data_IF_056106319796
#
_entry.id   IF_056106319796
#
_cell.length_a   1.000
_cell.length_b   1.000
_cell.length_c   1.000
_cell.angle_alpha   90.00
_cell.angle_beta   90.00
_cell.angle_gamma   90.00
#
_symmetry.space_group_name_H-M   'P 1'
#
loop_
_entity.id
_entity.type
_entity.pdbx_description
1 polymer ?
#
# COMPACT_ATOMS: atom_id res chain seq x y z
N UNK A 1 -27.14 -21.14 -10.75
CA UNK A 1 -27.24 -20.22 -11.15
C UNK A 1 -26.40 -19.45 -10.64
N UNK A 2 -25.05 -18.85 -11.25
CA UNK A 2 -24.34 -18.24 -10.55
C UNK A 2 -24.32 -16.60 -11.40
N UNK A 3 -25.72 -15.95 -10.63
CA UNK A 3 -25.60 -13.97 -10.87
C UNK A 3 -24.58 -13.99 -11.30
N UNK A 4 -24.22 -13.30 -12.81
CA UNK A 4 -23.32 -12.49 -13.10
C UNK A 4 -23.02 -11.01 -11.33
N UNK A 5 -22.12 -11.25 -10.87
CA UNK A 5 -21.53 -10.06 -10.12
C UNK A 5 -21.18 -9.18 -10.44
N UNK A 6 -21.87 -8.52 -11.11
CA UNK A 6 -21.23 -7.09 -12.24
C UNK A 6 -20.27 -6.22 -11.59
N UNK A 7 -19.39 -6.34 -12.41
CA UNK A 7 -17.68 -5.38 -12.04
C UNK A 7 -18.10 -4.26 -11.29
N UNK A 8 -18.89 -4.12 -10.53
CA UNK A 8 -19.05 -2.91 -9.46
C UNK A 8 -18.89 -3.23 -7.98
N UNK A 9 -17.81 -4.11 -7.33
CA UNK A 9 -17.70 -4.44 -6.13
C UNK A 9 -18.09 -3.23 -4.80
N UNK A 10 -19.06 -2.61 -4.84
CA UNK A 10 -19.82 -2.10 -4.36
C UNK A 10 -18.56 -0.53 -3.99
N UNK A 11 -17.99 -0.26 -5.38
CA UNK A 11 -16.86 0.49 -5.00
C UNK A 11 -17.51 2.37 -4.86
N UNK A 12 -18.84 2.57 -5.18
CA UNK A 12 -19.16 3.97 -4.87
C UNK A 12 -20.99 3.65 -4.26
N UNK A 13 -20.92 2.25 -3.47
CA UNK A 13 -21.88 2.42 -2.98
C UNK A 13 -22.06 1.53 -1.30
N UNK A 14 -22.68 1.19 -0.44
CA UNK A 14 -22.55 0.71 0.56
C UNK A 14 -22.61 -0.67 0.52
N UNK A 15 -21.47 -1.37 1.25
CA UNK A 15 -21.79 -2.59 1.54
C UNK A 15 -23.06 -3.58 2.10
N UNK A 16 -23.84 -4.00 1.87
CA UNK A 16 -24.80 -4.25 3.02
C UNK A 16 -24.79 -5.68 3.42
N UNK A 17 -25.28 -5.91 4.59
CA UNK A 17 -24.85 -6.82 5.73
C UNK A 17 -24.77 -8.26 4.94
N UNK A 18 -25.85 -8.67 3.99
CA UNK A 18 -25.37 -9.67 3.35
C UNK A 18 -23.89 -10.04 2.16
N UNK A 19 -23.34 -9.04 2.06
CA UNK A 19 -22.45 -9.27 1.04
C UNK A 19 -21.24 -8.89 2.73
N UNK A 20 -20.91 -9.34 3.26
CA UNK A 20 -20.13 -9.14 4.23
C UNK A 20 -19.36 -10.16 4.79
N UNK A 21 -18.12 -10.59 4.68
CA UNK A 21 -17.33 -11.86 4.75
C UNK A 21 -17.14 -12.13 6.33
N UNK A 22 -16.60 -13.08 6.96
CA UNK A 22 -16.07 -13.44 7.71
C UNK A 22 -14.68 -12.74 8.18
N UNK A 23 -14.45 -12.61 9.24
CA UNK A 23 -13.21 -11.94 10.07
C UNK A 23 -11.90 -12.64 9.28
N UNK A 24 -11.93 -14.03 9.15
CA UNK A 24 -11.08 -14.81 8.54
C UNK A 24 -10.57 -14.87 7.29
N UNK A 25 -11.63 -14.64 6.29
CA UNK A 25 -11.69 -14.35 4.93
C UNK A 25 -10.57 -13.13 4.34
N UNK A 26 -11.02 -11.98 5.26
CA UNK A 26 -10.42 -10.80 5.01
C UNK A 26 -8.98 -10.62 5.59
N UNK A 27 -8.86 -11.68 6.70
CA UNK A 27 -7.26 -11.56 7.04
C UNK A 27 -6.56 -12.34 5.89
N UNK A 28 -7.24 -13.51 5.63
CA UNK A 28 -6.15 -14.00 4.23
C UNK A 28 -6.10 -13.23 3.04
N UNK A 29 -7.36 -12.34 2.76
CA UNK A 29 -6.68 -11.50 1.94
C UNK A 29 -5.75 -10.27 2.39
N UNK A 30 -5.71 -10.13 3.43
CA UNK A 30 -4.92 -8.82 4.10
C UNK A 30 -3.18 -9.65 4.18
N UNK A 31 -3.38 -10.70 4.30
CA UNK A 31 -1.79 -11.69 4.26
C UNK A 31 -1.18 -11.49 2.94
N UNK A 32 -2.20 -12.18 2.10
CA UNK A 32 -1.73 -12.00 0.95
C UNK A 32 -1.27 -10.58 -0.01
N UNK A 33 -1.78 -9.62 0.90
CA UNK A 33 -1.32 -8.25 0.57
C UNK A 33 -0.10 -7.67 1.03
N UNK A 34 -0.30 -8.36 2.11
CA UNK A 34 1.20 -8.13 3.04
C UNK A 34 2.66 -9.44 2.16
N UNK A 35 2.14 -10.28 1.85
CA UNK A 35 2.96 -11.49 1.47
C UNK A 35 3.40 -11.64 0.22
N UNK A 36 3.97 -10.24 -0.30
CA UNK A 36 4.91 -9.66 -1.60
C UNK A 36 6.27 -9.89 -1.42
N UNK A 37 6.51 -9.46 -2.72
CA UNK A 37 8.25 -8.99 -2.97
C UNK A 37 8.70 -8.11 -2.13
N UNK A 38 7.88 -7.13 -2.23
CA UNK A 38 8.18 -5.73 -1.63
C UNK A 38 8.72 -5.97 0.12
N UNK A 39 7.61 -7.17 0.60
CA UNK A 39 7.87 -7.16 2.25
C UNK A 39 9.01 -7.94 1.97
N UNK A 40 9.60 -8.78 1.36
CA UNK A 40 10.35 -9.56 1.27
C UNK A 40 12.06 -9.01 1.12
N UNK A 41 11.76 -8.12 0.09
CA UNK A 41 12.80 -6.61 -0.17
C UNK A 41 12.74 -5.96 1.25
N UNK A 42 11.84 -5.54 1.98
CA UNK A 42 11.66 -4.71 3.06
C UNK A 42 12.93 -5.65 3.93
N UNK A 43 12.69 -7.11 4.60
CA UNK A 43 13.02 -7.43 5.43
C UNK A 43 14.70 -7.95 4.86
N UNK A 44 14.90 -8.10 3.93
CA UNK A 44 16.47 -8.33 3.70
C UNK A 44 17.06 -6.61 3.58
N UNK A 45 16.43 -5.45 3.13
CA UNK A 45 16.81 -3.93 3.94
C UNK A 45 17.33 -3.99 5.06
N UNK A 46 16.62 -4.38 6.18
CA UNK A 46 16.29 -4.05 7.74
C UNK A 46 17.47 -5.11 8.05
N UNK A 47 17.43 -6.46 7.58
CA UNK A 47 18.64 -7.70 8.23
C UNK A 47 19.86 -7.21 7.65
N UNK A 48 19.80 -6.65 6.24
CA UNK A 48 21.53 -6.24 6.21
C UNK A 48 22.00 -4.98 7.12
N UNK A 49 21.52 -4.25 7.47
CA UNK A 49 21.22 -3.12 8.22
C UNK A 49 21.44 -3.19 10.11
N UNK A 50 20.66 -4.39 10.44
CA UNK A 50 20.77 -4.66 11.94
C UNK A 50 20.71 -6.29 12.03
N UNK A 51 20.90 -6.45 13.45
CA UNK A 51 21.17 -7.54 14.27
C UNK A 51 19.85 -8.23 14.06
N UNK A 52 19.56 -9.46 14.05
CA UNK A 52 18.40 -10.20 13.81
C UNK A 52 17.46 -9.42 15.03
N UNK A 53 17.81 -9.67 16.49
CA UNK A 53 17.50 -9.38 17.80
C UNK A 53 16.45 -8.03 17.45
N UNK A 54 16.96 -7.04 16.60
CA UNK A 54 17.22 -5.69 16.66
C UNK A 54 16.03 -5.25 15.57
N UNK A 55 16.30 -6.19 14.58
CA UNK A 55 15.37 -6.38 13.24
C UNK A 55 13.87 -6.73 13.80
N UNK A 56 13.51 -7.81 14.35
CA UNK A 56 12.87 -8.03 14.80
C UNK A 56 11.85 -7.14 15.71
N UNK A 57 12.84 -6.27 16.73
CA UNK A 57 11.83 -5.26 17.52
C UNK A 57 11.19 -4.18 16.51
N UNK A 58 12.20 -3.91 15.48
CA UNK A 58 11.60 -3.31 14.10
C UNK A 58 10.90 -3.30 13.68
N UNK A 59 10.69 -4.79 13.22
CA UNK A 59 9.36 -5.44 12.67
C UNK A 59 8.03 -5.40 13.80
N UNK A 60 8.26 -5.50 15.09
CA UNK A 60 7.20 -5.65 15.76
C UNK A 60 6.55 -3.91 16.39
N UNK A 61 7.89 -3.08 16.37
CA UNK A 61 7.07 -1.64 16.37
C UNK A 61 6.51 -0.96 15.38
N UNK A 62 7.20 -1.30 14.02
CA UNK A 62 6.15 -1.06 12.65
C UNK A 62 4.91 -1.76 12.66
N UNK A 63 5.15 -2.73 12.82
CA UNK A 63 3.71 -3.75 13.34
C UNK A 63 2.73 -3.22 13.81
N UNK A 64 2.86 -2.88 14.88
CA UNK A 64 2.14 -1.96 15.91
C UNK A 64 1.68 -0.39 15.21
N UNK A 65 2.23 0.48 14.61
CA UNK A 65 2.10 1.31 13.95
C UNK A 65 0.52 1.70 12.91
N UNK A 66 1.23 0.53 12.12
CA UNK A 66 0.14 -0.41 11.16
C UNK A 66 -0.80 -0.28 11.50
N UNK A 67 -0.63 -1.55 12.99
CA UNK A 67 -1.99 -2.12 12.82
C UNK A 67 -3.29 -0.82 14.37
N UNK A 68 -2.30 0.00 14.59
CA UNK A 68 -3.25 1.02 14.87
C UNK A 68 -3.93 2.02 14.15
N UNK A 69 -3.21 2.20 12.85
CA UNK A 69 -3.44 3.58 11.37
C UNK A 69 -4.40 2.02 11.33
N UNK A 70 -4.47 0.91 10.71
CA UNK A 70 -5.40 0.28 10.41
C UNK A 70 -6.62 -0.48 10.98
N UNK A 71 -6.89 -0.31 12.44
CA UNK A 71 -7.82 -0.57 13.35
C UNK A 71 -8.89 0.72 13.18
N UNK A 72 -7.82 1.65 13.34
CA UNK A 72 -8.84 3.32 13.44
C UNK A 72 -9.66 3.75 12.50
N UNK A 73 -8.74 3.65 11.06
CA UNK A 73 -9.53 4.08 9.96
C UNK A 73 -10.38 2.73 9.77
N UNK A 74 -9.79 1.31 9.51
CA UNK A 74 -10.72 0.11 9.36
C UNK A 74 -12.53 0.41 10.07
N UNK A 75 -12.15 0.47 11.58
CA UNK A 75 -13.90 0.89 11.92
C UNK A 75 -14.72 1.59 11.18
N UNK A 76 -13.52 2.70 10.76
CA UNK A 76 -14.49 3.94 10.16
C UNK A 76 -15.27 3.02 8.78
N UNK A 77 -14.49 2.28 8.18
CA UNK A 77 -14.94 1.61 7.17
C UNK A 77 -16.09 0.73 7.27
N UNK A 78 -15.60 -0.26 8.49
CA UNK A 78 -17.11 -1.32 8.48
C UNK A 78 -17.96 -0.40 9.18
N UNK A 79 -17.99 -0.04 10.00
CA UNK A 79 -18.89 0.98 10.33
C UNK A 79 -19.84 1.63 9.20
N UNK A 80 -19.09 2.13 8.35
CA UNK A 80 -20.30 2.88 7.14
C UNK A 80 -19.93 2.03 6.16
N UNK A 81 -19.54 1.06 5.89
CA UNK A 81 -19.68 0.28 5.02
C UNK A 81 -18.88 0.62 3.35
N UNK A 82 -18.10 1.73 2.99
CA UNK A 82 -17.86 2.59 2.26
C UNK A 82 -16.49 2.58 2.30
N UNK A 83 -15.82 2.43 0.66
CA UNK A 83 -14.62 2.28 0.39
C UNK A 83 -13.86 3.57 0.73
N UNK A 84 -12.79 3.47 0.55
CA UNK A 84 -11.62 4.93 1.77
C UNK A 84 -11.95 6.13 0.49
N UNK A 85 -12.07 6.09 -1.03
CA UNK A 85 -11.87 7.13 -1.34
C UNK A 85 -13.87 7.53 -1.51
N UNK A 86 -14.63 6.81 -0.78
CA UNK A 86 -15.80 7.13 -0.88
C UNK A 86 -16.02 7.92 1.00
N UNK A 87 -15.39 7.35 1.58
CA UNK A 87 -15.55 7.77 3.15
C UNK A 87 -14.62 8.83 3.44
N UNK A 88 -13.64 9.24 2.55
CA UNK A 88 -12.78 10.51 2.92
C UNK A 88 -13.83 11.66 2.58
N UNK A 89 -14.48 11.66 1.84
CA UNK A 89 -15.64 12.74 1.10
C UNK A 89 -15.88 13.16 2.60
N UNK A 90 -16.02 12.05 3.51
CA UNK A 90 -17.10 12.84 4.98
C UNK A 90 -16.28 12.57 5.81
N UNK A 91 -14.89 12.06 6.16
CA UNK A 91 -13.78 12.55 7.06
C UNK A 91 -13.05 13.51 6.70
N UNK A 92 -13.05 14.60 6.13
CA UNK A 92 -12.59 15.62 6.62
C UNK A 92 -11.69 16.60 4.78
N UNK A 93 -12.09 15.29 3.80
CA UNK A 93 -11.23 16.25 2.62
C UNK A 93 -11.94 16.45 2.11
N UNK A 94 -13.44 16.16 1.66
CA UNK A 94 -14.34 16.25 0.39
C UNK A 94 -13.80 15.45 -0.57
N UNK A 95 -14.54 15.81 -2.19
CA UNK A 95 -14.63 15.37 -3.59
C UNK A 95 -13.11 15.51 -3.62
N UNK A 96 -12.45 16.51 -4.15
CA UNK A 96 -11.53 16.86 -4.52
C UNK A 96 -10.45 16.40 -3.48
N UNK A 97 -10.10 16.72 -1.84
CA UNK A 97 -9.52 15.92 -1.25
C UNK A 97 -9.16 14.83 -1.48
N UNK A 98 -10.22 13.82 -1.47
CA UNK A 98 -10.41 12.64 -1.46
C UNK A 98 -9.67 12.17 -2.93
N UNK A 99 -10.13 12.67 -4.02
CA UNK A 99 -9.07 12.01 -5.67
C UNK A 99 -7.96 12.79 -5.28
N UNK A 100 -7.19 14.47 -4.56
CA UNK A 100 -5.97 14.14 -3.96
C UNK A 100 -5.19 12.48 -2.98
N UNK A 101 -5.60 12.51 -2.69
CA UNK A 101 -5.71 11.15 -1.96
C UNK A 101 -5.46 9.53 -2.95
N UNK A 102 -6.13 9.69 -3.62
CA UNK A 102 -6.42 8.54 -4.85
C UNK A 102 -4.62 8.96 -6.04
N UNK A 103 -4.37 10.14 -5.74
CA UNK A 103 -3.48 10.64 -6.95
C UNK A 103 -2.20 9.93 -5.89
N UNK A 104 -2.41 10.33 -4.46
CA UNK A 104 -1.41 10.26 -4.17
C UNK A 104 -0.73 8.64 -3.90
N UNK A 105 -1.83 8.15 -3.71
CA UNK A 105 -2.08 6.32 -3.88
C UNK A 105 -1.38 5.96 -5.41
N UNK A 106 -1.92 6.47 -6.22
CA UNK A 106 -1.16 6.40 -7.73
C UNK A 106 0.46 6.72 -7.78
N UNK A 107 0.72 7.93 -7.32
CA UNK A 107 1.91 8.19 -7.31
C UNK A 107 3.19 7.31 -7.10
N UNK A 108 2.72 6.74 -5.02
CA UNK A 108 3.13 5.47 -4.41
C UNK A 108 3.43 4.31 -5.33
N UNK A 109 2.23 3.67 -6.22
CA UNK A 109 2.34 2.55 -6.66
C UNK A 109 3.13 3.00 -8.00
N UNK A 110 3.42 3.88 -8.64
CA UNK A 110 4.33 3.98 -9.87
C UNK A 110 5.62 4.03 -8.83
N UNK A 111 6.17 4.59 -7.97
CA UNK A 111 7.40 3.99 -7.04
C UNK A 111 7.49 2.68 -7.46
N UNK A 112 6.69 1.67 -6.49
CA UNK A 112 6.88 0.46 -6.06
C UNK A 112 6.77 -0.26 -7.41
N UNK A 113 6.16 0.48 -8.57
CA UNK A 113 6.19 -0.02 -10.15
C UNK A 113 7.45 0.07 -10.07
N UNK A 114 8.32 0.83 -10.23
CA UNK A 114 9.61 1.19 -10.36
C UNK A 114 10.29 0.48 -9.60
N UNK A 115 10.48 0.22 -8.27
CA UNK A 115 11.69 -0.74 -7.69
C UNK A 115 11.21 -2.22 -8.02
N UNK A 116 9.97 -2.61 -8.14
CA UNK A 116 9.85 -3.52 -8.64
C UNK A 116 10.34 -3.96 -10.52
N UNK A 117 10.14 -3.52 -10.89
CA UNK A 117 11.16 -3.82 -12.17
C UNK A 117 11.96 -3.36 -12.21
N UNK A 118 13.16 -3.02 -11.29
CA UNK A 118 14.32 -2.97 -11.31
C UNK A 118 14.75 -4.06 -10.32
N UNK A 119 14.29 -4.82 -9.44
CA UNK A 119 14.55 -6.10 -8.99
C UNK A 119 14.43 -6.71 -10.43
N UNK A 120 13.45 -6.78 -11.13
CA UNK A 120 13.11 -7.77 -12.17
C UNK A 120 14.60 -7.62 -13.12
N UNK A 121 15.00 -6.29 -13.38
CA UNK A 121 15.91 -6.20 -14.45
C UNK A 121 17.48 -7.02 -13.46
N UNK A 122 17.83 -6.58 -12.46
CA UNK A 122 18.75 -7.57 -12.05
C UNK A 122 18.23 -8.66 -12.00
N UNK A 123 17.22 -9.13 -12.01
CA UNK A 123 17.33 -11.01 -12.27
C UNK A 123 17.19 -11.30 -13.83
N UNK A 124 17.23 -10.81 -14.81
CA UNK A 124 17.33 -11.16 -15.96
C UNK A 124 18.71 -10.81 -16.63
N UNK A 125 19.23 -9.40 -15.77
CA UNK A 125 20.92 -9.38 -16.41
C UNK A 125 21.20 -10.93 -15.74
N UNK A 126 21.06 -11.48 -15.18
CA UNK A 126 21.99 -12.64 -14.22
C UNK A 126 21.54 -13.85 -15.04
N UNK A 127 20.03 -13.78 -15.26
CA UNK A 127 19.75 -15.02 -16.24
C UNK A 127 19.97 -14.94 -17.94
N UNK A 128 20.04 -13.57 -18.30
CA UNK A 128 20.15 -13.82 -19.82
C UNK A 128 21.29 -12.69 -20.29
N UNK A 129 21.67 -12.17 -19.66
CA UNK A 129 22.84 -10.66 -19.82
C UNK A 129 22.33 -10.01 -20.85
N UNK A 130 23.42 -9.53 -21.62
CA UNK A 130 23.57 -9.16 -22.55
C UNK A 130 23.21 -7.79 -22.66
N UNK A 131 22.24 -7.29 -21.87
CA UNK A 131 21.76 -5.97 -21.88
C UNK A 131 22.18 -5.41 -20.61
N UNK A 132 22.61 -4.16 -20.51
CA UNK A 132 22.91 -3.43 -19.29
C UNK A 132 21.68 -3.23 -18.07
N UNK A 133 21.35 -3.32 -17.00
CA UNK A 133 20.74 -3.13 -16.25
C UNK A 133 19.26 -2.58 -16.49
N UNK A 134 19.87 -1.17 -16.75
CA UNK A 134 18.91 0.57 -17.05
C UNK A 134 17.75 -0.56 -18.55
N UNK A 135 18.47 -0.66 -19.04
CA UNK A 135 17.92 -1.33 -20.84
C UNK A 135 16.72 -2.63 -20.17
N UNK A 136 17.32 -3.57 -19.57
CA UNK A 136 16.48 -4.65 -19.23
C UNK A 136 15.25 -3.91 -18.14
N UNK A 137 15.78 -2.42 -17.34
CA UNK A 137 14.20 -1.97 -16.56
C UNK A 137 13.34 -1.99 -17.40
N UNK A 138 14.21 -1.10 -18.40
CA UNK A 138 12.67 -0.34 -19.53
C UNK A 138 11.91 -1.12 -20.24
N UNK A 139 12.78 -2.28 -21.13
CA UNK A 139 11.99 -3.52 -21.70
C UNK A 139 10.84 -3.87 -20.67
N UNK A 140 11.26 -4.56 -19.29
CA UNK A 140 10.36 -5.44 -18.34
C UNK A 140 9.55 -4.55 -18.72
N UNK A 141 9.77 -3.08 -18.03
CA UNK A 141 8.92 -2.11 -17.50
C UNK A 141 7.62 -1.84 -18.43
N UNK A 142 8.35 -1.52 -19.63
CA UNK A 142 7.48 -1.00 -20.78
C UNK A 142 6.42 -2.28 -21.62
N UNK A 143 6.91 -3.65 -21.30
CA UNK A 143 6.13 -5.14 -21.14
C UNK A 143 5.35 -5.07 -20.68
N UNK A 144 5.30 -4.90 -18.99
CA UNK A 144 4.34 -4.86 -18.62
C UNK A 144 3.30 -3.56 -18.92
N UNK A 145 3.67 -2.54 -19.00
CA UNK A 145 2.83 -1.32 -18.99
C UNK A 145 1.59 -1.77 -20.45
N UNK A 146 2.83 -2.67 -21.42
CA UNK A 146 1.67 -2.94 -22.93
C UNK A 146 0.97 -3.86 -22.39
N UNK A 147 1.05 -5.25 -21.17
CA UNK A 147 -0.12 -6.02 -20.85
C UNK A 147 -1.43 -5.06 -19.94
N UNK A 148 -0.71 -4.02 -19.34
CA UNK A 148 -1.80 -3.68 -18.33
C UNK A 148 -3.54 -2.68 -19.01
N UNK A 149 -2.18 -1.85 -20.09
CA UNK A 149 -3.13 -0.90 -21.29
C UNK A 149 -4.05 -1.67 -22.10
N UNK A 150 -4.14 -3.42 -22.34
CA UNK A 150 -4.86 -3.88 -22.54
C UNK A 150 -6.06 -4.48 -21.71
N UNK A 151 -5.50 -4.28 -20.15
CA UNK A 151 -7.03 -4.39 -19.65
C UNK A 151 -6.79 -5.06 -18.48
N UNK A 152 -7.60 -5.64 -17.45
CA UNK A 152 -7.95 -6.26 -16.37
C UNK A 152 -8.11 -7.89 -16.79
N UNK A 153 -8.59 -8.00 -18.18
CA UNK A 153 -8.76 -9.78 -18.47
C UNK A 153 -7.49 -10.51 -18.18
N UNK A 154 -6.42 -9.87 -18.93
CA UNK A 154 -4.65 -10.32 -18.82
C UNK A 154 -4.28 -10.50 -17.87
N UNK A 155 -4.85 -10.01 -16.44
CA UNK A 155 -4.22 -9.82 -15.24
C UNK A 155 -4.45 -10.96 -14.19
N UNK A 156 -5.42 -11.55 -14.43
CA UNK A 156 -6.45 -12.36 -12.86
C UNK A 156 -5.73 -13.77 -12.96
N UNK A 157 -5.42 -14.22 -14.69
CA UNK A 157 -5.01 -15.87 -14.37
C UNK A 157 -3.39 -16.14 -14.07
N UNK A 158 -2.55 -14.93 -14.14
CA UNK A 158 -1.27 -14.99 -13.46
C UNK A 158 -1.67 -15.24 -12.13
N UNK A 159 -2.04 -14.44 -11.29
CA UNK A 159 -2.03 -14.91 -9.70
C UNK A 159 -2.39 -16.35 -8.68
N UNK A 160 -3.44 -16.84 -10.05
CA UNK A 160 -3.09 -18.36 -9.73
C UNK A 160 -1.63 -19.43 -9.35
N UNK A 161 -1.02 -18.97 -10.36
CA UNK A 161 0.30 -19.15 -10.34
C UNK A 161 1.47 -18.64 -9.40
N UNK A 162 1.53 -17.25 -9.96
CA UNK A 162 3.05 -16.33 -9.45
C UNK A 162 2.34 -16.61 -7.68
N UNK A 163 1.24 -16.51 -7.19
CA UNK A 163 1.40 -16.44 -5.72
C UNK A 163 2.00 -17.61 -5.01
N UNK A 164 0.99 -18.62 -4.84
CA UNK A 164 1.64 -20.09 -4.55
C UNK A 164 3.35 -20.13 -5.00
N UNK A 165 3.45 -20.02 -6.04
CA UNK A 165 4.74 -19.79 -6.43
C UNK A 165 6.15 -19.25 -5.96
N UNK A 166 5.63 -18.07 -5.37
CA UNK A 166 6.50 -17.20 -4.70
C UNK A 166 6.20 -17.13 -2.89
N UNK A 167 5.37 -18.21 -2.26
CA UNK A 167 5.62 -18.68 -1.28
C UNK A 167 6.33 -20.12 -0.70
N UNK A 168 6.25 -20.79 -1.89
CA UNK A 168 6.96 -21.84 -2.32
C UNK A 168 8.16 -21.21 -2.44
N UNK A 169 8.76 -20.61 -2.99
CA UNK A 169 9.94 -20.14 -2.88
C UNK A 169 10.63 -19.38 -2.38
N UNK A 170 9.90 -18.94 -0.86
CA UNK A 170 10.27 -18.01 0.20
C UNK A 170 10.25 -19.06 1.45
N UNK A 171 9.56 -20.44 1.41
CA UNK A 171 9.51 -21.52 2.28
C UNK A 171 11.01 -22.36 1.81
N UNK A 172 11.52 -22.50 0.47
CA UNK A 172 12.25 -23.30 -0.11
C UNK A 172 13.89 -22.68 0.45
N UNK A 173 13.76 -21.49 -0.14
CA UNK A 173 15.28 -20.41 0.69
C UNK A 173 15.15 -20.44 1.92
N UNK A 174 14.40 -20.20 2.32
CA UNK A 174 14.88 -20.22 4.36
C UNK A 174 14.88 -21.80 4.61
N UNK A 175 14.38 -22.58 3.89
CA UNK A 175 14.98 -24.65 4.47
C UNK A 175 16.27 -24.42 4.04
N UNK A 176 16.44 -23.89 3.03
CA UNK A 176 17.81 -24.41 1.68
C UNK A 176 18.75 -23.91 2.96
N UNK A 177 18.98 -22.40 3.58
CA UNK A 177 19.87 -21.46 3.91
C UNK A 177 20.22 -22.19 5.07
N UNK A 178 18.56 -22.44 6.29
CA UNK A 178 19.04 -22.48 7.21
C UNK A 178 19.27 -24.32 7.47
N UNK A 179 19.03 -24.86 6.58
CA UNK A 179 19.65 -26.45 6.16
C UNK A 179 21.22 -26.59 6.43
N UNK A 180 21.62 -25.13 6.19
CA UNK A 180 23.58 -25.13 5.68
C UNK A 180 23.89 -24.55 6.65
N UNK A 181 23.38 -23.59 7.76
CA UNK A 181 23.74 -22.42 8.41
C UNK A 181 23.14 -22.81 9.70
N UNK A 182 24.33 -22.57 10.92
CA UNK A 182 23.79 -22.76 12.10
C UNK A 182 22.64 -21.22 12.65
N UNK A 183 21.69 -22.00 13.00
CA UNK A 183 20.66 -20.80 13.52
C UNK A 183 20.84 -19.69 14.03
N UNK A 184 22.28 -20.60 15.53
CA UNK A 184 21.96 -19.79 16.60
C UNK A 184 23.07 -18.78 16.28
N UNK A 185 24.13 -19.39 15.03
CA UNK A 185 25.32 -18.36 14.47
C UNK A 185 24.54 -17.00 13.96
N UNK A 186 23.46 -17.23 12.87
CA UNK A 186 22.80 -16.05 12.39
C UNK A 186 22.09 -15.58 13.26
N UNK A 187 21.27 -15.79 13.96
CA UNK A 187 21.03 -14.85 14.76
C UNK A 187 21.33 -14.03 16.22
N UNK A 188 22.72 -14.26 16.16
CA UNK A 188 23.32 -14.29 17.04
C UNK A 188 24.45 -12.76 15.79
N UNK A 189 24.84 -13.19 14.65
CA UNK A 189 25.48 -12.57 13.99
C UNK A 189 25.47 -10.99 13.95
N UNK A 190 26.45 -10.06 13.56
CA UNK A 190 26.16 -8.60 13.44
C UNK A 190 26.28 -8.31 12.30
N UNK A 191 25.13 -7.46 12.02
CA UNK A 191 24.30 -7.37 10.70
C UNK A 191 25.55 -6.85 9.53
N UNK A 192 25.20 -7.46 8.48
CA UNK A 192 26.16 -7.95 7.18
C UNK A 192 27.02 -6.43 6.68
N UNK A 193 25.87 -5.02 6.42
CA UNK A 193 26.07 -3.79 5.82
C UNK A 193 25.99 -2.86 6.83
N UNK A 194 26.25 -1.29 6.58
CA UNK A 194 25.95 -0.54 7.51
C UNK A 194 25.01 -0.71 8.33
N UNK A 195 25.49 0.03 9.42
CA UNK A 195 24.02 -0.29 10.82
C UNK A 195 23.12 0.33 10.52
N UNK A 196 21.86 0.22 10.71
CA UNK A 196 20.36 1.14 10.98
C UNK A 196 20.21 1.01 12.16
N UNK A 197 19.81 2.40 12.82
CA UNK A 197 18.92 2.36 14.26
C UNK A 197 17.91 1.91 14.21
N UNK A 198 17.45 1.31 15.43
CA UNK A 198 16.39 1.31 15.85
C UNK A 198 15.20 1.72 14.95
N UNK A 199 15.15 3.45 15.09
CA UNK A 199 14.30 4.21 14.93
C UNK A 199 14.92 4.06 13.01
N UNK A 200 15.35 4.29 11.98
CA UNK A 200 15.48 3.66 10.97
C UNK A 200 14.38 2.54 10.82
N UNK A 201 15.01 1.30 11.45
CA UNK A 201 14.48 0.10 10.65
C UNK A 201 12.67 0.31 10.92
N UNK A 202 12.43 0.87 12.25
CA UNK A 202 10.41 1.15 12.77
C UNK A 202 10.16 1.80 11.44
N UNK A 203 10.72 2.77 10.68
CA UNK A 203 10.10 3.82 10.02
C UNK A 203 9.57 2.93 8.97
N UNK A 204 11.01 2.21 8.46
CA UNK A 204 11.10 1.64 7.46
C UNK A 204 9.97 0.38 7.17
N UNK A 205 9.74 -0.31 8.19
CA UNK A 205 8.82 -1.48 8.44
C UNK A 205 6.84 -0.71 8.18
N UNK A 206 7.15 0.82 8.92
CA UNK A 206 6.05 1.59 8.86
C UNK A 206 5.45 1.76 7.64
N UNK A 207 6.78 2.11 6.92
CA UNK A 207 6.61 2.87 5.35
C UNK A 207 6.26 1.63 4.68
N UNK A 208 6.90 0.75 4.86
CA UNK A 208 6.50 -0.66 3.53
C UNK A 208 4.97 -0.86 3.50
N UNK A 209 4.02 -0.55 4.13
CA UNK A 209 2.79 -0.99 3.96
C UNK A 209 1.64 -0.28 4.71
N UNK A 210 2.07 1.27 5.09
CA UNK A 210 1.44 2.73 5.56
C UNK A 210 0.25 2.70 4.37
N UNK A 211 0.57 2.92 3.01
CA UNK A 211 -0.29 2.81 2.38
C UNK A 211 -1.35 2.08 1.86
N UNK A 212 -1.39 0.72 2.25
CA UNK A 212 -2.05 -0.27 2.71
C UNK A 212 -3.14 -0.19 3.80
N UNK A 213 -2.58 0.38 4.81
CA UNK A 213 -3.14 0.76 6.29
C UNK A 213 -3.87 1.81 6.01
N UNK A 214 -3.69 3.18 5.35
CA UNK A 214 -4.73 4.07 5.38
C UNK A 214 -5.99 3.73 4.26
N UNK A 215 -5.41 2.86 3.60
CA UNK A 215 -6.51 2.17 2.52
C UNK A 215 -7.57 1.01 3.09
N UNK A 216 -6.94 0.95 4.79
CA UNK A 216 -7.80 -0.32 5.02
C UNK A 216 -9.31 -0.71 4.62
N UNK A 217 -10.36 1.33 4.59
CA UNK A 217 -11.53 0.81 4.79
C UNK A 217 -11.99 -0.04 2.95
N UNK A 218 -11.46 -0.09 2.39
CA UNK A 218 -11.56 -0.87 1.12
C UNK A 218 -11.64 -2.39 1.32
N UNK A 219 -11.10 -2.60 2.65
CA UNK A 219 -11.31 -4.21 2.60
C UNK A 219 -12.37 -4.18 4.12
N UNK A 220 -12.33 -3.55 5.22
CA UNK A 220 -13.15 -3.64 6.34
C UNK A 220 -14.64 -3.16 6.01
N UNK A 221 -14.74 -2.56 5.16
CA UNK A 221 -16.17 -2.72 4.83
C UNK A 221 -17.03 -3.59 4.59
N UNK A 222 -15.84 -4.69 4.10
CA UNK A 222 -16.90 -6.21 4.47
C UNK A 222 -17.01 -6.81 5.69
N UNK A 223 -16.37 -6.72 6.27
CA UNK A 223 -16.19 -7.25 7.95
C UNK A 223 -17.57 -6.37 8.64
N UNK A 224 -17.66 -7.50 9.50
CA UNK A 224 -19.07 -7.58 10.26
C UNK A 224 -19.30 -6.69 11.61
N UNK A 225 -18.07 -6.89 12.37
CA UNK A 225 -18.39 -6.21 13.81
C UNK A 225 -16.73 -5.81 13.72
N UNK A 226 -16.30 -4.83 15.02
CA UNK A 226 -15.52 -4.40 15.40
C UNK A 226 -14.26 -5.37 15.62
N UNK A 227 -14.41 -6.17 16.24
CA UNK A 227 -13.94 -7.28 16.77
C UNK A 227 -12.82 -7.92 15.36
N UNK A 228 -13.94 -8.26 14.36
CA UNK A 228 -13.49 -8.62 13.01
C UNK A 228 -12.89 -7.95 12.62
N UNK A 229 -12.42 -6.61 12.70
CA UNK A 229 -11.57 -5.35 11.90
C UNK A 229 -10.18 -5.47 13.12
N UNK A 230 -10.03 -5.86 14.30
CA UNK A 230 -9.30 -6.12 15.46
C UNK A 230 -8.39 -7.53 14.91
N UNK A 231 -9.19 -8.94 14.58
CA UNK A 231 -8.87 -10.17 14.47
C UNK A 231 -7.96 -10.30 13.12
N UNK A 232 -8.61 -9.66 11.74
CA UNK A 232 -8.10 -9.63 10.53
C UNK A 232 -6.58 -8.50 10.52
N UNK A 233 -6.68 -7.65 11.31
CA UNK A 233 -5.40 -6.53 10.93
C UNK A 233 -4.29 -7.42 11.87
N UNK A 234 -4.52 -7.98 13.24
CA UNK A 234 -3.77 -8.49 13.75
C UNK A 234 -2.91 -9.74 13.32
N UNK A 235 -3.83 -10.72 13.16
CA UNK A 235 -3.79 -11.87 12.12
C UNK A 235 -3.05 -11.56 10.71
N UNK A 236 -3.79 -10.93 9.87
CA UNK A 236 -3.21 -10.54 8.36
C UNK A 236 -1.83 -9.34 8.49
N UNK A 237 -1.46 -8.85 9.15
CA UNK A 237 -0.44 -7.60 8.80
C UNK A 237 0.31 -8.86 9.84
N UNK A 238 0.58 -9.32 11.47
CA UNK A 238 1.42 -9.69 11.90
C UNK A 238 1.83 -11.36 11.30
N UNK A 239 0.80 -11.70 10.08
CA UNK A 239 1.83 -12.89 9.85
C UNK A 239 2.43 -12.92 8.52
N UNK A 240 2.17 -11.69 7.78
CA UNK A 240 2.96 -11.11 6.73
C UNK A 240 4.22 -10.31 6.94
N UNK A 241 4.21 -9.93 8.03
CA UNK A 241 5.50 -8.90 8.54
C UNK A 241 6.31 -10.19 9.08
N UNK A 242 6.10 -10.65 9.74
CA UNK A 242 7.14 -11.95 10.57
C UNK A 242 7.09 -13.21 9.72
N UNK A 243 6.12 -13.63 8.72
CA UNK A 243 6.71 -14.71 7.89
C UNK A 243 7.31 -14.46 6.96
N UNK A 244 7.65 -13.13 5.97
CA UNK A 244 7.76 -12.57 4.80
C UNK A 244 9.13 -11.99 5.47
N UNK A 245 8.99 -11.15 6.12
CA UNK A 245 10.10 -10.09 6.66
C UNK A 245 10.66 -10.25 7.27
N UNK A 246 10.85 -11.49 8.75
CA UNK A 246 11.46 -11.98 8.94
C UNK A 246 12.26 -12.59 8.53
N UNK A 247 12.25 -13.79 7.30
CA UNK A 247 12.56 -14.59 6.36
C UNK A 247 13.59 -13.90 5.39
N UNK A 248 12.65 -12.75 4.87
CA UNK A 248 14.17 -11.79 4.41
C UNK A 248 15.23 -11.31 5.45
N UNK A 249 14.90 -11.11 6.18
CA UNK A 249 15.73 -11.01 7.79
C UNK A 249 16.99 -11.56 8.00
N UNK A 250 16.35 -13.01 7.92
CA UNK A 250 17.42 -14.19 8.39
C UNK A 250 18.60 -14.32 6.77
N UNK A 251 17.58 -14.04 5.64
CA UNK A 251 18.54 -14.49 4.75
C UNK A 251 19.44 -13.66 4.28
N UNK A 252 18.75 -12.64 4.29
CA UNK A 252 20.24 -11.19 4.58
C UNK A 252 21.16 -11.68 5.42
N UNK A 253 21.15 -12.08 6.20
CA UNK A 253 21.90 -12.67 7.02
C UNK A 253 23.10 -13.41 7.29
N UNK A 254 21.98 -14.39 6.22
CA UNK A 254 22.89 -16.39 5.74
C UNK A 254 23.86 -15.86 4.62
N UNK A 255 23.19 -14.81 3.65
CA UNK A 255 24.14 -14.49 2.08
C UNK A 255 24.61 -13.13 2.16
N UNK A 256 24.72 -12.60 3.30
CA UNK A 256 25.58 -10.87 3.74
C UNK A 256 25.11 -9.93 2.43
N UNK A 257 23.63 -10.17 2.01
CA UNK A 257 23.51 -9.20 0.96
C UNK A 257 22.01 -9.16 1.29
N UNK A 258 21.53 -7.60 0.66
CA UNK A 258 19.76 -7.06 0.62
C UNK A 258 19.46 -7.26 -0.92
N UNK A 259 20.49 -7.63 -1.58
CA UNK A 259 19.89 -7.84 -2.90
C UNK A 259 19.22 -9.47 -2.99
N UNK A 260 17.51 -8.91 -3.71
CA UNK A 260 17.15 -10.54 -3.67
C UNK A 260 17.25 -11.59 -4.67
N UNK A 261 17.94 -10.69 -5.89
CA UNK A 261 18.53 -11.50 -6.84
C UNK A 261 19.63 -12.21 -6.19
N UNK A 262 21.12 -11.72 -5.30
CA UNK A 262 21.71 -12.31 -5.26
C UNK A 262 21.15 -13.64 -4.17
N UNK A 263 20.19 -13.31 -3.73
CA UNK A 263 19.55 -14.10 -2.35
C UNK A 263 18.71 -15.38 -2.76
N UNK A 264 18.21 -14.75 -3.88
CA UNK A 264 17.24 -16.24 -4.46
C UNK A 264 18.71 -17.26 -5.27
N UNK A 265 19.50 -16.17 -6.12
CA UNK A 265 19.90 -17.48 -6.57
C UNK A 265 21.06 -18.06 -5.66
N UNK A 266 21.57 -17.43 -4.70
CA UNK A 266 22.21 -18.61 -3.46
C UNK A 266 21.25 -19.47 -3.47
N UNK A 267 20.15 -19.60 -2.38
CA UNK A 267 19.30 -20.31 -1.96
C UNK A 267 18.71 -21.60 -3.06
N UNK A 268 18.21 -21.09 -4.20
CA UNK A 268 17.18 -22.30 -5.05
C UNK A 268 17.66 -22.12 -6.56
N UNK A 269 18.85 -20.79 -6.43
CA UNK A 269 18.91 -20.67 -8.46
C UNK A 269 18.65 -20.10 -9.42
N UNK A 270 18.57 -20.37 -10.43
CA UNK A 270 17.59 -19.91 -11.32
C UNK A 270 16.20 -19.62 -11.55
N UNK A 271 15.88 -21.16 -10.77
CA UNK A 271 14.17 -21.24 -10.62
C UNK A 271 13.53 -20.06 -9.78
N UNK A 272 14.46 -19.54 -8.92
CA UNK A 272 13.99 -18.72 -8.31
C UNK A 272 13.99 -17.07 -8.95
N UNK A 273 14.90 -17.05 -9.05
CA UNK A 273 14.56 -15.71 -10.29
C UNK A 273 13.64 -15.73 -11.45
N UNK A 274 13.09 -16.72 -12.22
CA UNK A 274 12.49 -17.00 -12.35
C UNK A 274 10.50 -16.53 -11.73
N UNK A 275 10.98 -17.24 -10.75
CA UNK A 275 9.36 -16.78 -9.92
C UNK A 275 9.53 -15.61 -9.47
N UNK A 276 10.51 -14.84 -8.92
CA UNK A 276 10.56 -13.27 -8.80
C UNK A 276 10.19 -12.47 -9.47
N UNK A 277 10.71 -12.79 -11.12
CA UNK A 277 10.21 -11.82 -11.99
C UNK A 277 8.81 -12.42 -12.75
N UNK A 278 8.47 -13.28 -12.44
CA UNK A 278 6.96 -13.70 -12.53
C UNK A 278 6.16 -13.09 -11.61
N UNK A 279 6.36 -12.99 -10.53
CA UNK A 279 5.57 -12.76 -9.07
C UNK A 279 5.75 -10.67 -9.25
N UNK A 280 6.53 -10.12 -9.82
CA UNK A 280 7.07 -8.83 -10.30
C UNK A 280 5.72 -8.54 -11.44
N UNK A 281 6.04 -9.43 -12.67
CA UNK A 281 5.06 -9.27 -13.55
C UNK A 281 3.41 -9.09 -12.92
N UNK A 282 3.33 -9.71 -11.84
CA UNK A 282 1.61 -9.94 -11.24
C UNK A 282 1.71 -8.67 -10.67
N UNK A 283 2.67 -8.09 -9.71
CA UNK A 283 2.50 -6.82 -8.40
C UNK A 283 2.05 -6.31 -9.69
N UNK A 284 3.15 -5.28 -10.54
CA UNK A 284 3.21 -4.50 -10.97
C UNK A 284 2.16 -4.17 -12.37
N UNK A 285 1.50 -5.13 -12.46
CA UNK A 285 0.07 -4.73 -13.26
C UNK A 285 -0.95 -4.20 -12.25
N UNK A 286 -1.02 -4.80 -10.66
CA UNK A 286 -1.79 -4.13 -10.52
C UNK A 286 -1.39 -2.69 -10.01
N UNK A 287 0.05 -2.36 -9.87
CA UNK A 287 0.18 -1.14 -9.15
C UNK A 287 0.04 -0.43 -10.31
N UNK A 288 0.53 -0.41 -12.00
CA UNK A 288 0.10 0.23 -12.72
C UNK A 288 -1.67 0.57 -13.18
N UNK A 289 -2.08 -0.46 -12.72
CA UNK A 289 -3.59 -0.76 -12.80
C UNK A 289 -3.97 0.11 -11.76
N UNK A 290 -4.05 0.17 -11.18
CA UNK A 290 -4.69 1.00 -9.66
C UNK A 290 -4.00 2.56 -9.70
N UNK A 291 -2.97 2.52 -9.99
CA UNK A 291 -2.38 3.96 -10.66
C UNK A 291 -2.98 4.91 -11.65
N UNK A 292 -3.67 3.80 -12.78
CA UNK A 292 -4.17 4.65 -13.96
C UNK A 292 -5.17 5.24 -13.13
N UNK A 293 -6.14 4.19 -12.50
CA UNK A 293 -7.16 4.44 -12.08
C UNK A 293 -7.31 6.01 -11.20
N UNK A 294 -6.29 5.89 -10.21
CA UNK A 294 -6.13 7.00 -9.30
C UNK A 294 -5.91 8.24 -10.12
N UNK A 295 -5.53 8.80 -11.10
CA UNK A 295 -5.07 9.64 -11.47
C UNK A 295 -6.00 10.30 -12.79
N UNK A 296 -6.85 9.05 -13.13
CA UNK A 296 -8.08 9.06 -13.78
C UNK A 296 -9.22 10.07 -13.43
N UNK A 297 -9.70 9.17 -12.08
CA UNK A 297 -10.05 10.01 -10.88
C UNK A 297 -9.84 11.34 -11.07
N UNK A 298 -8.69 11.72 -10.42
CA UNK A 298 -8.42 12.78 -10.08
C UNK A 298 -8.34 13.94 -10.88
N UNK A 299 -7.59 13.88 -12.66
CA UNK A 299 -8.47 14.35 -13.71
C UNK A 299 -9.87 14.84 -13.88
N UNK A 300 -10.74 13.45 -13.76
CA UNK A 300 -12.10 13.97 -13.73
C UNK A 300 -12.40 14.97 -12.90
N UNK A 301 -12.04 14.63 -11.64
CA UNK A 301 -12.76 14.97 -10.54
C UNK A 301 -12.28 17.05 -10.30
N UNK A 302 -10.97 17.12 -10.80
CA UNK A 302 -10.63 18.55 -10.72
C UNK A 302 -10.75 19.44 -11.67
N UNK A 303 -10.22 18.60 -12.89
CA UNK A 303 -10.82 19.23 -14.25
C UNK A 303 -12.44 19.61 -14.98
N UNK A 304 -13.17 18.34 -14.40
CA UNK A 304 -14.45 17.97 -15.18
C UNK A 304 -13.94 16.93 -16.49
N UNK A 305 -12.79 16.75 -17.09
CA UNK A 305 -12.47 16.26 -18.66
C UNK A 305 -12.20 15.18 -18.09
N UNK A 306 -13.27 13.96 -19.11
CA UNK A 306 -12.91 12.31 -19.37
C UNK A 306 -11.30 12.56 -19.56
N UNK A 307 -10.35 11.30 -19.24
CA UNK A 307 -8.44 11.09 -19.38
C UNK A 307 -9.37 9.67 -20.22
N UNK A 308 -8.26 9.77 -21.22
CA UNK A 308 -8.64 8.19 -21.68
C UNK A 308 -7.39 7.21 -20.90
N UNK A 309 -8.00 6.30 -20.06
CA UNK A 309 -7.21 5.81 -19.03
C UNK A 309 -5.95 4.71 -20.06
N UNK A 310 -6.59 4.66 -20.94
CA UNK A 310 -5.29 3.28 -21.59
C UNK A 310 -3.65 4.30 -21.99
N UNK A 311 -4.32 6.07 -22.05
CA UNK A 311 -3.14 6.83 -22.20
C UNK A 311 -2.20 6.98 -20.85
N UNK A 312 -3.51 7.75 -20.04
CA UNK A 312 -2.50 7.83 -18.57
C UNK A 312 -2.02 6.38 -18.19
N UNK A 313 -2.18 4.87 -18.68
CA UNK A 313 -1.88 3.93 -18.01
C UNK A 313 -0.33 3.60 -18.49
N UNK A 314 -0.73 4.17 -20.15
CA UNK A 314 1.00 3.89 -20.85
C UNK A 314 1.90 5.44 -20.36
N UNK A 315 1.50 6.10 -20.05
CA UNK A 315 2.51 7.39 -19.55
C UNK A 315 2.74 7.17 -17.99
N UNK A 316 2.23 6.64 -17.03
CA UNK A 316 2.72 6.16 -15.98
C UNK A 316 3.56 5.10 -15.95
N UNK A 317 2.98 4.02 -16.98
CA UNK A 317 3.85 2.85 -17.20
C UNK A 317 5.42 3.31 -18.03
N UNK A 318 5.28 4.21 -18.32
CA UNK A 318 6.51 4.72 -19.20
C UNK A 318 7.12 5.16 -18.00
N UNK A 319 6.67 6.17 -17.17
CA UNK A 319 7.32 7.05 -15.80
C UNK A 319 7.92 5.97 -15.01
N UNK A 320 7.46 5.23 -14.69
CA UNK A 320 8.20 3.79 -13.50
C UNK A 320 8.84 2.92 -14.71
N UNK A 321 9.02 3.13 -15.45
CA UNK A 321 9.99 2.34 -16.54
C UNK A 321 11.10 2.75 -16.19
N UNK A 322 11.30 4.40 -16.87
CA UNK A 322 12.49 5.81 -16.31
C UNK A 322 12.86 5.07 -14.97
N UNK A 323 12.08 5.55 -14.37
CA UNK A 323 12.50 5.28 -12.52
C UNK A 323 13.02 3.90 -12.23
N UNK A 324 12.47 3.25 -12.70
CA UNK A 324 13.42 1.85 -13.11
C UNK A 324 14.76 2.02 -13.25
N UNK A 325 14.96 2.18 -14.90
CA UNK A 325 16.00 2.40 -15.25
C UNK A 325 17.55 3.36 -14.36
N UNK A 326 16.80 4.41 -13.92
CA UNK A 326 17.51 5.56 -13.60
C UNK A 326 18.05 5.30 -11.83
N UNK A 327 17.59 4.05 -11.34
CA UNK A 327 18.02 3.44 -9.98
C UNK A 327 17.31 3.92 -8.68
N UNK A 328 15.94 4.00 -9.54
CA UNK A 328 14.82 4.35 -7.66
C UNK A 328 15.42 3.05 -6.73
N UNK A 329 15.48 2.01 -7.14
CA UNK A 329 15.75 0.88 -6.39
C UNK A 329 17.15 1.07 -5.21
N UNK A 330 17.77 2.18 -5.76
CA UNK A 330 18.90 2.29 -4.98
C UNK A 330 18.14 3.50 -3.75
N UNK A 331 16.99 4.34 -3.85
CA UNK A 331 16.40 5.22 -3.36
C UNK A 331 15.43 4.59 -2.34
N UNK A 332 14.98 3.10 -2.37
CA UNK A 332 14.26 2.43 -1.57
C UNK A 332 14.11 2.77 -0.36
N UNK A 333 15.26 2.61 0.56
CA UNK A 333 14.93 3.53 2.22
C UNK A 333 14.13 4.48 2.08
N UNK A 334 14.45 5.86 1.14
CA UNK A 334 14.14 6.81 0.91
C UNK A 334 12.86 7.07 0.65
N UNK A 335 12.40 6.62 -0.41
CA UNK A 335 10.69 6.29 -0.71
C UNK A 335 9.74 5.51 0.62
N UNK A 336 10.60 4.53 0.88
CA UNK A 336 9.68 3.80 2.12
C UNK A 336 9.75 5.26 3.47
N UNK A 337 10.55 5.72 3.45
CA UNK A 337 10.61 6.83 4.65
C UNK A 337 9.77 7.90 4.06
N UNK A 338 9.83 8.01 2.98
CA UNK A 338 8.39 9.44 2.50
C UNK A 338 7.01 9.03 2.46
N UNK A 339 7.04 7.52 2.19
CA UNK A 339 5.32 6.88 2.46
C UNK A 339 4.96 7.25 3.93
N UNK A 340 5.82 6.51 4.74
CA UNK A 340 5.68 6.48 6.17
C UNK A 340 5.44 8.05 6.99
N UNK A 341 5.77 9.19 5.65
CA UNK A 341 5.46 10.63 6.84
C UNK A 341 4.47 11.07 5.92
N UNK A 342 4.31 10.66 4.93
CA UNK A 342 3.39 11.37 3.84
C UNK A 342 1.80 10.86 3.86
N UNK A 343 1.43 9.69 4.57
CA UNK A 343 0.15 8.36 4.52
C UNK A 343 -0.26 8.83 5.77
N UNK A 344 0.29 9.02 6.88
CA UNK A 344 -0.46 8.91 8.34
C UNK A 344 -1.39 9.84 8.67
N UNK A 345 -1.18 11.07 8.00
CA UNK A 345 -1.45 12.71 7.90
C UNK A 345 -3.29 11.81 7.63
N UNK A 346 -3.62 11.25 6.63
CA UNK A 346 -4.95 10.97 6.03
C UNK A 346 -5.40 10.35 7.26
N UNK A 347 -4.78 8.90 7.71
CA UNK A 347 -5.19 8.55 8.80
C UNK A 347 -5.80 9.25 9.78
N UNK A 348 -4.85 9.76 9.98
CA UNK A 348 -5.29 11.12 11.18
C UNK A 348 -6.02 11.82 11.46
N UNK A 349 -6.13 12.40 10.10
CA UNK A 349 -7.34 13.62 9.92
C UNK A 349 -8.48 12.92 9.89
N UNK A 350 -9.01 11.48 9.28
CA UNK A 350 -9.97 11.05 9.07
C UNK A 350 -10.59 10.53 10.39
N UNK A 351 -9.88 10.26 11.30
CA UNK A 351 -10.05 9.61 12.75
C UNK A 351 -10.80 10.90 13.70
N UNK A 352 -9.58 11.71 13.17
CA UNK A 352 -10.50 13.27 14.14
C UNK A 352 -11.58 13.36 13.46
N UNK A 353 -12.21 13.60 12.38
CA UNK A 353 -13.29 14.06 12.42
C UNK A 353 -14.34 12.78 12.61
N UNK A 354 -14.21 12.02 12.21
CA UNK A 354 -15.22 10.92 11.76
C UNK A 354 -15.66 10.49 14.04
N UNK A 355 -14.63 11.07 15.26
CA UNK A 355 -14.80 10.33 16.06
C UNK A 355 -15.13 11.50 17.28
N UNK A 356 -14.22 12.59 17.04
CA UNK A 356 -13.96 13.74 17.72
C UNK A 356 -14.81 15.23 17.07
N UNK A 357 -14.67 16.00 15.70
CA UNK A 357 -14.90 17.09 15.49
C UNK A 357 -16.72 16.33 15.07
N UNK A 358 -16.74 15.64 14.22
CA UNK A 358 -17.99 15.08 13.91
C UNK A 358 -18.81 15.73 12.92
N UNK A 359 -18.11 16.87 12.22
CA UNK A 359 -19.06 17.16 11.22
C UNK A 359 -19.46 16.70 9.93
N UNK A 360 -19.56 16.07 9.64
CA UNK A 360 -20.13 15.29 8.39
C UNK A 360 -20.67 13.98 9.02
N UNK A 361 -20.43 13.69 10.34
CA UNK A 361 -21.20 12.57 10.86
C UNK A 361 -22.72 11.84 10.33
N UNK A 362 -23.64 13.37 11.44
CA UNK A 362 -24.95 12.92 10.98
C UNK A 362 -25.51 12.80 9.28
N UNK A 363 -24.94 13.26 8.24
CA UNK A 363 -24.94 12.53 6.67
C UNK A 363 -24.53 11.87 6.60
N UNK A 364 -23.55 11.19 7.65
CA UNK A 364 -23.15 9.64 7.64
C UNK A 364 -23.87 8.65 7.87
N UNK A 365 -24.59 8.97 9.17
CA UNK A 365 -25.39 8.39 10.11
C UNK A 365 -27.15 8.05 9.52
N UNK A 366 -27.51 9.48 9.20
CA UNK A 366 -28.39 9.33 8.51
C UNK A 366 -28.77 8.76 6.84
N UNK A 367 -27.92 8.76 6.27
CA UNK A 367 -27.90 7.82 5.01
C UNK A 367 -27.19 6.24 5.37
N UNK A 368 -26.77 6.03 6.28
CA UNK A 368 -26.58 4.76 6.85
C UNK A 368 -27.58 4.15 7.62
N UNK A 369 -28.67 4.76 8.14
CA UNK A 369 -30.14 3.94 8.54
C UNK A 369 -31.27 3.63 6.89
N UNK A 370 -30.66 4.72 5.67
CA UNK A 370 -31.78 4.00 4.69
C UNK A 370 -30.37 3.22 3.83
N UNK A 371 -29.20 2.69 4.24
CA UNK A 371 -28.56 1.76 3.33
C UNK A 371 -27.97 2.26 2.34
N UNK A 372 -27.76 3.89 2.24
CA UNK A 372 -26.92 4.00 0.73
C UNK A 372 -25.65 5.11 1.29
N UNK A 373 -25.23 5.71 0.62
CA UNK A 373 -24.22 6.84 0.87
C UNK A 373 -24.93 8.16 0.60
N UNK A 374 -24.07 9.39 1.67
CA UNK A 374 -25.10 10.44 1.36
C UNK A 374 -25.18 10.86 -0.12
N UNK A 375 -26.12 12.30 -0.13
CA UNK A 375 -26.48 12.50 -1.18
C UNK A 375 -25.32 12.95 -2.03
N UNK A 376 -25.11 14.16 -0.85
CA UNK A 376 -24.23 15.11 -1.40
C UNK A 376 -23.03 15.22 -0.52
N UNK A 377 -21.52 15.67 -1.07
CA UNK A 377 -20.33 15.83 0.12
C UNK A 377 -19.81 17.57 -0.80
N UNK A 378 -19.02 18.12 0.45
CA UNK A 378 -18.70 19.06 -0.16
C UNK A 378 -17.66 18.40 -0.99
N UNK A 379 -16.83 20.13 -1.60
CA UNK A 379 -16.63 19.57 -2.82
C UNK A 379 -14.61 19.72 -2.45
N UNK A 380 -14.59 20.74 -1.73
CA UNK A 380 -12.98 21.13 -1.19
C UNK A 380 -13.26 21.34 0.20
N UNK A 381 -12.16 21.28 1.15
CA UNK A 381 -12.24 21.54 2.38
C UNK A 381 -10.62 21.99 2.39
N UNK A 382 -10.04 23.07 2.33
CA UNK A 382 -8.93 23.43 2.19
C UNK A 382 -8.25 23.34 3.77
N UNK A 383 -8.55 23.63 4.89
CA UNK A 383 -8.19 23.09 5.67
C UNK A 383 -7.43 22.40 6.18
N UNK A 384 -8.20 21.16 5.61
CA UNK A 384 -7.21 19.64 6.00
C UNK A 384 -6.30 19.33 4.64
N UNK A 385 -6.55 19.72 3.71
CA UNK A 385 -4.86 19.73 3.24
C UNK A 385 -3.52 20.89 3.40
N UNK A 386 -4.69 21.74 4.10
CA UNK A 386 -2.82 22.21 5.02
C UNK A 386 -2.38 21.90 6.37
N UNK A 387 -3.50 21.10 7.26
CA UNK A 387 -3.04 19.90 7.79
C UNK A 387 -2.35 19.25 7.56
N UNK A 388 -2.57 18.30 6.31
CA UNK A 388 -2.22 17.29 5.56
C UNK A 388 -0.42 17.81 4.87
N UNK A 389 -0.13 18.78 4.58
CA UNK A 389 0.94 18.97 4.22
C UNK A 389 1.97 19.37 5.34
N UNK A 390 1.48 20.12 6.31
CA UNK A 390 1.90 20.84 7.29
C UNK A 390 2.60 19.57 8.39
N UNK A 391 1.62 18.38 8.45
CA UNK A 391 1.92 17.16 9.22
C UNK A 391 3.47 16.29 8.51
N UNK A 392 2.61 16.25 7.15
CA UNK A 392 4.21 15.65 6.50
C UNK A 392 5.61 16.05 6.91
N UNK A 393 5.40 17.40 6.17
CA UNK A 393 6.72 18.29 6.81
C UNK A 393 6.82 17.84 8.29
N UNK A 394 6.36 17.91 8.92
CA UNK A 394 6.82 18.05 10.54
C UNK A 394 7.53 16.57 10.82
N UNK A 395 6.40 15.47 10.30
CA UNK A 395 6.98 13.86 10.30
C UNK A 395 8.36 13.89 9.98
N UNK A 396 8.60 14.34 8.93
CA UNK A 396 9.90 14.60 8.11
C UNK A 396 10.86 14.83 8.44
N UNK A 397 10.87 16.53 9.40
CA UNK A 397 12.04 17.38 9.81
C UNK A 397 11.78 17.64 11.00
N UNK A 398 11.26 16.92 12.16
CA UNK A 398 11.30 16.65 13.47
C UNK A 398 12.02 15.79 13.99
N UNK A 399 12.97 15.61 14.24
CA UNK A 399 14.10 14.30 14.29
C UNK A 399 13.68 13.64 15.87
N UNK A 400 12.58 14.32 16.26
CA UNK A 400 12.18 13.33 18.02
C UNK A 400 11.45 12.30 17.74
N UNK A 401 11.65 11.58 18.65
CA UNK A 401 10.32 10.28 17.98
C UNK A 401 10.28 9.71 16.83
N UNK A 402 9.48 8.69 16.40
CA UNK A 402 9.17 8.10 15.39
C UNK A 402 8.19 8.95 14.18
N UNK A 403 8.90 9.39 12.79
CA UNK A 403 8.63 9.83 12.02
C UNK A 403 6.97 9.77 11.92
N UNK A 404 6.60 8.45 11.16
CA UNK A 404 5.03 7.78 11.48
C UNK A 404 4.23 8.08 12.29
N UNK A 405 4.27 8.03 13.24
CA UNK A 405 3.61 8.66 14.39
C UNK A 405 3.63 10.43 14.72
N UNK A 406 4.65 10.92 14.51
CA UNK A 406 4.83 12.64 14.54
C UNK A 406 3.95 12.79 13.42
N UNK A 407 4.07 12.61 12.45
CA UNK A 407 3.03 12.79 11.29
C UNK A 407 1.65 13.07 11.43
N UNK A 408 0.85 11.33 12.39
CA UNK A 408 -0.29 10.96 12.68
C UNK A 408 -0.98 11.69 13.31
N UNK A 409 -0.18 12.07 14.82
CA UNK A 409 -0.30 12.64 16.08
C UNK A 409 -0.45 14.02 15.43
N UNK A 410 0.22 14.68 14.59
CA UNK A 410 0.00 16.48 14.59
C UNK A 410 -1.16 16.56 13.70
N UNK A 411 -1.48 15.35 12.77
CA UNK A 411 -2.61 15.89 12.12
C UNK A 411 -3.35 15.62 13.00
N UNK A 412 -3.90 14.90 13.36
CA UNK A 412 -4.91 14.45 14.44
C UNK A 412 -5.29 15.54 15.03
N UNK A 413 -4.31 16.15 15.94
CA UNK A 413 -4.09 17.38 16.75
C UNK A 413 -4.68 18.71 15.98
N UNK A 414 -3.39 19.11 15.00
CA UNK A 414 -4.42 20.28 14.10
C UNK A 414 -5.41 20.63 13.64
N UNK A 415 -5.84 19.05 13.32
CA UNK A 415 -7.42 18.83 12.39
C UNK A 415 -8.73 19.04 13.56
N UNK A 416 -8.05 18.46 14.55
CA UNK A 416 -9.04 18.70 16.11
C UNK A 416 -9.37 19.96 16.49
N UNK A 417 -7.86 20.80 16.41
CA UNK A 417 -7.86 22.48 17.00
C UNK A 417 -8.52 23.12 15.60
N UNK A 418 -8.28 23.11 13.98
CA UNK A 418 -9.37 23.36 12.91
C UNK A 418 -10.35 23.11 13.16
N UNK A 419 -10.90 22.04 13.62
CA UNK A 419 -12.47 21.60 13.89
C UNK A 419 -12.97 22.58 14.63
N UNK A 420 -12.34 22.41 15.86
CA UNK A 420 -13.45 23.48 16.73
C UNK A 420 -13.01 24.73 16.28
N UNK A 421 -12.38 25.55 16.47
CA UNK A 421 -12.14 27.10 15.99
C UNK A 421 -12.98 27.45 14.63
N UNK A 422 -13.54 26.31 13.94
CA UNK A 422 -14.60 26.56 12.71
C UNK A 422 -13.55 26.93 11.53
N UNK A 423 -12.47 26.22 11.69
CA UNK A 423 -11.61 26.58 9.98
C UNK A 423 -11.65 25.30 9.00
N UNK A 424 -12.70 24.17 9.37
CA UNK A 424 -12.99 23.00 8.88
C UNK A 424 -14.43 23.30 7.98
N UNK A 425 -14.00 23.79 6.98
CA UNK A 425 -15.15 24.42 6.18
C UNK A 425 -15.63 23.59 4.68
N UNK A 426 -15.91 23.07 4.48
CA UNK A 426 -16.47 22.85 3.17
C UNK A 426 -16.85 24.09 2.08
N UNK A 427 -15.98 23.83 1.32
CA UNK A 427 -16.79 24.44 -0.29
C UNK A 427 -17.41 24.02 -1.37
N UNK A 428 -17.95 24.31 -1.69
CA UNK A 428 -19.26 24.10 -2.66
C UNK A 428 -19.80 22.89 -2.44
N UNK A 429 -20.63 22.39 -2.86
CA UNK A 429 -21.51 21.08 -2.67
C UNK A 429 -21.54 20.21 -4.27
N UNK A 430 -21.39 18.99 -3.99
CA UNK A 430 -21.39 18.13 -5.13
C UNK A 430 -22.45 16.51 -5.23
N UNK A 431 -22.90 16.59 -5.59
CA UNK A 431 -23.73 15.04 -6.03
C UNK A 431 -23.27 13.77 -5.92
N UNK A 432 -23.07 12.80 -4.85
CA UNK A 432 -22.54 11.65 -5.02
C UNK A 432 -22.81 10.82 -6.26
N UNK A 433 -23.62 11.04 -7.16
CA UNK A 433 -23.94 10.58 -8.31
C UNK A 433 -23.37 10.71 -9.62
N UNK A 434 -22.78 12.00 -9.49
CA UNK A 434 -22.36 12.87 -10.40
C UNK A 434 -21.02 11.64 -10.99
N UNK A 435 -20.36 11.33 -10.77
CA UNK A 435 -19.39 9.93 -10.78
C UNK A 435 -19.70 9.06 -11.83
N UNK A 436 -19.91 9.74 -13.28
CA UNK A 436 -20.63 9.28 -14.57
C UNK A 436 -21.24 7.66 -14.77
N UNK A 437 -22.61 7.84 -14.96
CA UNK A 437 -23.44 6.91 -14.67
C UNK A 437 -23.49 7.08 -16.65
N UNK A 438 -22.16 6.70 -17.37
CA UNK A 438 -22.34 6.65 -18.97
C UNK A 438 -21.64 5.54 -18.80
N UNK A 439 -22.19 4.11 -18.84
CA UNK A 439 -21.93 3.08 -19.99
C UNK A 439 -20.48 3.09 -20.40
N UNK A 440 -19.63 2.19 -19.66
CA UNK A 440 -18.12 2.03 -20.65
C UNK A 440 -19.27 1.07 -21.71
N UNK A 441 -18.54 1.16 -22.66
CA UNK A 441 -19.24 0.33 -23.85
C UNK A 441 -18.61 -0.82 -23.48
N UNK A 442 -18.42 -2.19 -23.86
CA UNK A 442 -17.83 -2.96 -23.82
C UNK A 442 -16.49 -3.53 -24.42
#
# INVERSE_FOLDING_TARGET
>A
MASAVGADDYALTRVPGSARYSWWTVAMQRFGQVSALSQFLLGATVGFGMGFWQAFLAFTLGSVILELITILVGVIGMREGLSTSMIARWTGFGRGGSALIGLAIGISLIGWFGIQSAVSAQGLVSLIGGLPEWAWALVFGLLVTAIVVRGFHSMAWTAYLTVPAFLILVGWSVISELSSHDLGALVSSAPPGPQLSLLEGTTLVAGGFIVGAVITPDMTRFNRTTGDVVKQTLVGITLGEYVIGMAGVLLAHAVKSAEITTIVTSSVGWVGLLIVIAGTVKINDWNLYSSGLGVVNFIGTVSGRKAHRGLITAVLGLVGSVLAAVGILSAFSDFLTLLGVAFPPIAGIMVAEYFVVKKWRGELEAARAQGRAPEEAPVWVPATIVVWVVSALIGKFVEWGLPSINSLVVAFVLYVIAGKSGLVRGVGRSRTADTGSDSVPA
#
